data_IF_280178261168
#
_entry.id   IF_280178261168
#
_cell.length_a   1.000
_cell.length_b   1.000
_cell.length_c   1.000
_cell.angle_alpha   90.00
_cell.angle_beta   90.00
_cell.angle_gamma   90.00
#
_symmetry.space_group_name_H-M   'P 1'
#
loop_
_entity.id
_entity.type
_entity.pdbx_description
1 polymer ?
#
# COMPACT_ATOMS: atom_id res chain seq x y z
N UNK A 1 55.92 23.50 -15.52
CA UNK A 1 55.64 24.33 -16.56
C UNK A 1 54.34 24.52 -16.58
N UNK A 2 53.84 26.00 -16.39
CA UNK A 2 52.70 26.74 -16.67
C UNK A 2 51.67 26.04 -15.13
N UNK A 3 51.50 26.84 -14.29
CA UNK A 3 51.74 28.24 -13.60
C UNK A 3 50.06 29.35 -13.87
N UNK A 4 49.70 29.69 -12.80
CA UNK A 4 48.67 30.42 -12.72
C UNK A 4 47.23 29.83 -11.83
N UNK A 5 47.05 29.86 -10.18
CA UNK A 5 46.57 31.08 -9.70
C UNK A 5 45.87 32.02 -9.60
N UNK A 6 45.07 32.75 -9.21
CA UNK A 6 45.13 33.19 -7.87
C UNK A 6 43.74 33.20 -7.42
N UNK A 7 43.33 33.59 -6.07
CA UNK A 7 42.19 33.70 -5.27
C UNK A 7 41.89 35.24 -5.29
N UNK A 8 40.63 35.94 -5.50
CA UNK A 8 40.41 37.41 -4.86
C UNK A 8 39.83 37.01 -3.82
N UNK A 9 39.53 37.83 -2.69
CA UNK A 9 38.90 38.21 -1.46
C UNK A 9 38.05 39.05 -1.89
N UNK A 10 36.99 38.89 -0.21
CA UNK A 10 35.96 39.50 -0.08
C UNK A 10 35.64 40.96 -0.31
N UNK A 11 34.64 41.43 0.00
CA UNK A 11 34.53 42.49 0.83
C UNK A 11 32.95 42.71 0.88
N UNK A 12 32.07 42.64 2.09
CA UNK A 12 31.08 43.31 2.78
C UNK A 12 30.41 44.51 2.63
N UNK A 13 29.03 44.93 2.13
CA UNK A 13 28.81 46.41 2.71
C UNK A 13 27.26 46.33 2.93
N UNK A 14 26.78 46.94 3.37
CA UNK A 14 25.79 46.88 4.12
C UNK A 14 24.12 48.10 3.37
N UNK A 15 23.09 47.45 3.97
CA UNK A 15 22.13 48.38 4.34
C UNK A 15 21.80 49.84 3.33
N UNK A 16 20.35 49.56 3.00
CA UNK A 16 19.54 49.88 3.96
C UNK A 16 18.11 50.18 2.90
N UNK A 17 16.79 50.26 3.37
CA UNK A 17 15.78 51.34 3.47
C UNK A 17 14.97 51.43 1.42
N UNK A 18 13.75 51.49 1.60
CA UNK A 18 12.62 52.15 0.88
C UNK A 18 11.72 51.49 0.00
N UNK A 19 10.45 51.92 0.16
CA UNK A 19 9.22 52.52 -0.71
C UNK A 19 8.46 51.10 -1.27
N UNK A 20 7.38 51.17 -0.80
CA UNK A 20 6.30 51.08 -1.69
C UNK A 20 5.44 51.58 -3.06
N UNK A 21 5.07 50.70 -3.43
CA UNK A 21 3.70 50.84 -4.77
C UNK A 21 4.14 50.99 -6.23
N UNK A 22 3.41 50.36 -6.72
CA UNK A 22 2.53 50.47 -7.87
C UNK A 22 3.41 50.53 -9.21
N UNK A 23 3.66 49.49 -9.85
CA UNK A 23 3.49 49.73 -11.79
C UNK A 23 2.36 48.40 -12.28
N UNK A 24 1.74 48.66 -12.43
CA UNK A 24 0.82 47.94 -13.74
C UNK A 24 1.51 47.91 -14.92
N UNK A 25 1.62 46.87 -15.50
CA UNK A 25 1.59 47.25 -16.83
C UNK A 25 1.53 45.72 -17.29
N UNK A 26 0.55 45.60 -18.59
CA UNK A 26 -0.04 44.60 -18.96
C UNK A 26 0.89 43.61 -20.13
N UNK A 27 0.58 42.56 -20.06
CA UNK A 27 1.03 41.58 -21.31
C UNK A 27 1.85 41.26 -21.97
N UNK A 28 2.78 40.48 -22.13
CA UNK A 28 3.76 39.47 -22.99
C UNK A 28 3.62 38.47 -22.72
N UNK A 29 2.33 37.83 -23.69
CA UNK A 29 3.14 36.10 -24.10
C UNK A 29 3.86 34.92 -23.87
N UNK A 30 3.84 34.23 -23.07
CA UNK A 30 4.59 33.00 -22.67
C UNK A 30 3.48 31.89 -22.10
N UNK A 31 3.44 30.92 -22.92
CA UNK A 31 2.40 29.82 -22.68
C UNK A 31 3.79 28.80 -21.84
N UNK A 32 3.81 29.30 -20.30
CA UNK A 32 4.53 28.37 -19.32
C UNK A 32 3.71 27.76 -19.08
N UNK A 33 4.11 26.10 -19.94
CA UNK A 33 3.41 25.00 -19.32
C UNK A 33 3.38 24.60 -17.69
N UNK A 34 2.99 24.99 -17.16
CA UNK A 34 2.66 24.77 -15.83
C UNK A 34 2.82 23.35 -15.66
N UNK A 35 4.17 23.06 -15.25
CA UNK A 35 4.40 21.37 -14.76
C UNK A 35 3.76 21.40 -14.01
N UNK A 36 2.39 20.61 -13.79
CA UNK A 36 1.50 19.71 -13.21
C UNK A 36 2.65 19.50 -11.65
N UNK A 37 2.97 19.87 -10.88
CA UNK A 37 3.64 19.38 -9.67
C UNK A 37 3.16 18.37 -9.49
N UNK A 38 3.17 16.70 -9.88
CA UNK A 38 2.45 15.49 -9.06
C UNK A 38 2.79 15.84 -7.44
N UNK A 39 1.74 16.10 -6.76
CA UNK A 39 2.24 16.75 -5.64
C UNK A 39 1.75 15.14 -4.36
N UNK A 40 1.42 14.20 -4.97
CA UNK A 40 0.82 13.06 -4.20
C UNK A 40 1.46 11.59 -4.74
N UNK A 41 2.73 11.88 -5.05
CA UNK A 41 3.67 10.61 -5.39
C UNK A 41 3.65 9.84 -4.06
N UNK A 42 3.12 8.83 -3.63
CA UNK A 42 3.63 7.97 -2.37
C UNK A 42 4.91 7.52 -2.29
N UNK A 43 5.56 6.96 -1.65
CA UNK A 43 7.07 6.54 -1.39
C UNK A 43 6.90 5.12 -2.50
N UNK A 44 7.71 4.99 -3.51
CA UNK A 44 7.83 3.52 -4.02
C UNK A 44 7.90 2.47 -2.97
N UNK A 45 7.55 1.37 -3.72
CA UNK A 45 7.23 -0.09 -2.82
C UNK A 45 8.73 -0.36 -2.69
N UNK A 46 9.28 -0.66 -1.21
CA UNK A 46 10.14 -1.11 -1.16
C UNK A 46 10.97 -2.03 -2.19
N UNK A 47 11.95 -2.22 -2.19
CA UNK A 47 12.60 -2.97 -3.25
C UNK A 47 12.67 -4.30 -2.42
N UNK A 48 13.74 -3.96 -1.07
CA UNK A 48 13.54 -5.13 0.03
C UNK A 48 11.95 -5.84 -0.03
N UNK A 49 11.75 -5.19 0.09
CA UNK A 49 10.15 -5.65 0.28
C UNK A 49 9.77 -6.43 -0.96
N UNK A 50 10.04 -5.94 -2.09
CA UNK A 50 9.35 -6.57 -3.08
C UNK A 50 10.25 -8.25 -3.42
N UNK A 51 11.34 -7.85 -2.93
CA UNK A 51 12.03 -9.49 -3.29
C UNK A 51 12.25 -9.99 -2.16
N UNK A 52 11.78 -9.53 -0.95
CA UNK A 52 11.38 -10.77 -0.09
C UNK A 52 9.79 -11.40 0.02
N UNK A 53 8.94 -10.84 -1.02
CA UNK A 53 7.61 -11.21 -1.09
C UNK A 53 7.47 -11.97 -2.56
N UNK A 54 8.39 -12.26 -3.13
CA UNK A 54 8.81 -12.58 -4.68
C UNK A 54 9.83 -14.45 -4.37
N UNK A 55 10.81 -14.17 -3.45
CA UNK A 55 11.31 -15.31 -2.43
C UNK A 55 10.65 -15.76 -1.70
N UNK A 56 9.76 -15.18 -1.22
CA UNK A 56 9.09 -16.46 -0.03
C UNK A 56 7.73 -16.79 -0.43
N UNK A 57 6.69 -16.07 -1.60
CA UNK A 57 5.87 -16.23 -1.77
C UNK A 57 5.25 -17.58 -2.71
N UNK A 58 4.93 -18.25 -2.02
CA UNK A 58 5.03 -20.08 -2.74
C UNK A 58 3.53 -21.07 -2.50
N UNK A 59 2.54 -21.21 -3.34
CA UNK A 59 2.45 -20.69 -5.09
C UNK A 59 2.52 -19.43 -5.28
N UNK A 60 3.48 -18.61 -5.81
CA UNK A 60 3.12 -17.10 -6.71
C UNK A 60 2.59 -16.86 -7.83
N UNK A 61 1.58 -16.32 -8.13
CA UNK A 61 0.96 -16.27 -9.36
C UNK A 61 1.14 -15.11 -9.85
N UNK A 62 0.87 -14.11 -10.70
CA UNK A 62 1.45 -13.18 -11.26
C UNK A 62 0.53 -12.86 -13.41
N UNK A 63 0.01 -11.54 -13.05
CA UNK A 63 -0.31 -10.67 -14.78
C UNK A 63 0.45 -9.85 -14.80
N UNK A 64 1.10 -9.06 -15.45
CA UNK A 64 1.96 -8.34 -16.45
C UNK A 64 1.49 -7.78 -17.50
N UNK A 65 1.28 -6.12 -17.29
CA UNK A 65 0.91 -5.62 -19.02
C UNK A 65 2.34 -5.00 -19.07
N UNK A 66 2.93 -5.23 -20.48
CA UNK A 66 3.26 -4.66 -21.34
C UNK A 66 2.89 -3.78 -22.10
N UNK A 67 3.75 -2.77 -22.86
CA UNK A 67 3.19 -1.92 -24.20
C UNK A 67 3.65 -2.61 -25.24
N UNK A 68 2.82 -2.77 -26.19
CA UNK A 68 2.55 -3.78 -27.30
C UNK A 68 3.74 -3.42 -28.14
N UNK A 69 4.12 -3.06 -28.61
CA UNK A 69 5.59 -2.41 -29.71
C UNK A 69 6.85 -2.39 -29.37
N UNK A 70 6.75 -1.62 -27.48
CA UNK A 70 8.32 -1.40 -27.26
C UNK A 70 8.42 -2.42 -26.34
N UNK A 71 7.40 -3.14 -25.59
CA UNK A 71 7.72 -4.14 -24.54
C UNK A 71 8.05 -3.60 -22.92
N UNK A 72 8.07 -2.42 -23.10
CA UNK A 72 8.15 -1.57 -21.80
C UNK A 72 6.60 -2.21 -20.98
N UNK A 73 7.43 -2.40 -19.28
CA UNK A 73 6.19 -2.80 -18.38
C UNK A 73 5.54 -1.58 -17.70
N UNK A 74 4.40 -1.50 -18.03
CA UNK A 74 3.29 -1.29 -17.42
C UNK A 74 2.41 -0.99 -16.26
N UNK A 75 2.50 -2.64 -15.55
CA UNK A 75 2.53 -2.74 -14.42
C UNK A 75 2.31 -4.39 -14.06
N UNK A 76 2.45 -4.68 -13.27
CA UNK A 76 2.09 -6.19 -12.65
C UNK A 76 1.10 -6.49 -11.56
N UNK A 77 0.59 -7.37 -11.42
CA UNK A 77 -0.44 -7.77 -10.15
C UNK A 77 0.69 -9.11 -9.38
N UNK A 78 0.96 -9.31 -8.32
CA UNK A 78 1.12 -10.82 -7.71
C UNK A 78 0.07 -11.02 -6.66
N UNK A 79 -0.18 -12.36 -6.98
CA UNK A 79 -1.20 -12.83 -5.49
C UNK A 79 -0.76 -14.06 -4.99
N UNK A 80 -1.00 -14.50 -4.17
CA UNK A 80 -0.55 -16.13 -3.18
C UNK A 80 -1.72 -16.37 -2.62
N UNK A 81 -1.55 -17.49 -1.35
CA UNK A 81 -2.28 -17.99 -0.59
C UNK A 81 -1.96 -17.30 0.87
N UNK A 82 -2.77 -16.34 1.37
CA UNK A 82 -2.32 -15.64 2.63
C UNK A 82 -1.96 -16.57 3.45
N UNK A 83 -0.67 -15.99 3.90
CA UNK A 83 0.53 -16.63 5.14
C UNK A 83 0.77 -15.87 6.11
N UNK A 84 0.90 -15.61 7.50
CA UNK A 84 1.24 -14.86 8.20
C UNK A 84 1.91 -15.65 8.86
N UNK A 85 3.09 -14.68 9.32
CA UNK A 85 4.29 -14.96 10.47
C UNK A 85 4.45 -14.43 11.63
N UNK A 86 2.51 -13.15 11.82
CA UNK A 86 2.86 -12.95 13.18
C UNK A 86 2.21 -13.26 14.47
N UNK A 87 2.96 -13.54 15.55
CA UNK A 87 2.54 -14.50 16.76
C UNK A 87 1.43 -13.78 17.30
N UNK A 88 0.18 -14.86 17.68
CA UNK A 88 -0.91 -13.90 18.18
C UNK A 88 -1.93 -13.03 16.70
N UNK A 89 -1.92 -12.94 15.74
CA UNK A 89 -2.42 -12.71 14.92
C UNK A 89 -4.03 -13.15 14.27
N UNK A 90 -4.90 -12.43 14.57
CA UNK A 90 -6.05 -12.58 14.53
C UNK A 90 -7.28 -11.33 13.79
N UNK A 91 -8.25 -12.32 12.99
CA UNK A 91 -9.24 -11.67 12.33
C UNK A 91 -10.33 -11.01 13.02
N UNK A 92 -10.45 -9.55 13.59
CA UNK A 92 -11.61 -9.03 14.79
C UNK A 92 -11.59 -7.61 14.28
N UNK A 93 -12.31 -7.04 13.35
CA UNK A 93 -12.66 -5.69 13.24
C UNK A 93 -13.79 -5.32 14.54
N UNK A 94 -13.77 -6.17 15.64
CA UNK A 94 -14.66 -5.47 17.16
C UNK A 94 -13.73 -5.13 17.70
N UNK A 95 -12.28 -5.53 17.61
CA UNK A 95 -11.18 -5.41 18.90
C UNK A 95 -10.99 -3.82 18.76
N UNK A 96 -10.84 -3.09 20.50
CA UNK A 96 -11.09 -1.62 20.19
C UNK A 96 -9.74 -0.95 19.72
N UNK A 97 -8.80 -1.45 19.36
CA UNK A 97 -7.46 -1.07 18.29
C UNK A 97 -7.81 -1.02 17.14
N UNK A 98 -8.87 -1.53 16.25
CA UNK A 98 -8.97 -1.29 14.90
C UNK A 98 -10.29 -0.50 14.70
N UNK A 99 -9.74 0.35 13.54
CA UNK A 99 -10.13 1.32 13.30
C UNK A 99 -10.20 2.62 14.08
N UNK A 100 -9.13 2.93 15.25
CA UNK A 100 -8.71 4.00 16.18
C UNK A 100 -8.42 5.12 14.72
N UNK A 101 -8.70 6.20 15.32
CA UNK A 101 -8.54 7.56 14.98
C UNK A 101 -9.14 7.74 13.15
N UNK A 102 -9.87 6.29 12.81
CA UNK A 102 -10.59 6.66 11.14
C UNK A 102 -11.82 7.31 11.17
N UNK A 103 -12.00 8.66 10.27
CA UNK A 103 -13.36 9.27 10.08
C UNK A 103 -14.38 8.28 9.78
N UNK A 104 -15.29 7.97 10.23
CA UNK A 104 -16.54 6.72 9.45
C UNK A 104 -17.18 7.57 8.36
N UNK A 105 -16.56 8.64 8.08
CA UNK A 105 -17.58 9.38 6.48
C UNK A 105 -17.51 8.82 5.15
N UNK A 106 -18.08 7.44 4.53
CA UNK A 106 -18.09 6.85 3.38
C UNK A 106 -16.96 5.91 3.05
N UNK A 107 -16.87 4.93 4.04
CA UNK A 107 -15.92 4.21 4.61
C UNK A 107 -16.54 2.47 4.13
N UNK A 108 -16.09 2.08 3.41
CA UNK A 108 -16.47 0.56 3.52
C UNK A 108 -16.05 -0.58 4.80
N UNK A 109 -16.24 -0.85 6.12
CA UNK A 109 -15.77 -1.29 6.87
C UNK A 109 -16.40 -2.14 7.51
N UNK A 110 -15.94 -3.38 7.84
CA UNK A 110 -16.89 -4.72 8.11
C UNK A 110 -17.32 -4.17 10.38
N UNK A 111 -17.98 -3.19 10.11
CA UNK A 111 -18.31 -2.89 11.49
C UNK A 111 -18.90 -3.90 12.76
N UNK A 112 -19.85 -5.06 12.00
CA UNK A 112 -20.57 -5.59 12.79
C UNK A 112 -19.50 -6.83 13.14
N UNK A 113 -18.20 -7.34 12.94
CA UNK A 113 -17.56 -7.69 12.65
C UNK A 113 -17.68 -9.68 11.68
N UNK A 114 -18.75 -8.92 11.33
CA UNK A 114 -19.14 -10.46 10.56
C UNK A 114 -18.47 -11.11 9.69
N UNK A 115 -18.04 -9.95 9.17
CA UNK A 115 -16.41 -10.72 7.77
C UNK A 115 -14.96 -10.93 8.89
N UNK A 116 -14.85 -10.45 9.36
CA UNK A 116 -13.66 -10.68 10.09
C UNK A 116 -13.32 -11.86 11.05
N UNK A 117 -15.26 -12.37 11.43
CA UNK A 117 -15.08 -13.46 12.12
C UNK A 117 -15.33 -14.60 11.03
N UNK A 118 -15.86 -14.62 9.65
CA UNK A 118 -16.05 -15.31 8.83
C UNK A 118 -14.48 -15.80 8.16
N UNK A 119 -13.61 -14.47 8.14
CA UNK A 119 -11.87 -15.05 7.77
C UNK A 119 -11.44 -15.75 8.68
N UNK A 120 -11.49 -15.20 10.18
CA UNK A 120 -11.27 -15.95 11.25
C UNK A 120 -11.10 -18.03 11.48
N UNK A 121 -12.81 -17.95 11.08
CA UNK A 121 -13.35 -18.87 10.80
C UNK A 121 -12.67 -20.28 9.81
N UNK A 122 -11.80 -19.45 8.82
CA UNK A 122 -11.43 -20.27 8.09
C UNK A 122 -10.38 -21.36 8.68
N UNK A 123 -10.53 -22.46 7.92
CA UNK A 123 -9.74 -23.40 7.94
C UNK A 123 -8.07 -22.99 7.68
N UNK A 124 -7.01 -23.14 8.80
CA UNK A 124 -5.58 -22.69 8.82
C UNK A 124 -4.96 -23.95 9.50
N UNK A 125 -3.52 -23.84 8.84
CA UNK A 125 -2.53 -24.90 8.69
C UNK A 125 -1.22 -24.52 8.79
N UNK A 126 -0.05 -24.87 9.53
CA UNK A 126 1.02 -24.33 9.80
C UNK A 126 1.30 -24.09 11.36
N UNK A 127 2.34 -23.54 11.27
CA UNK A 127 3.62 -23.35 12.62
C UNK A 127 4.15 -22.29 12.31
N UNK A 128 3.55 -21.01 13.20
CA UNK A 128 4.29 -19.45 13.52
C UNK A 128 5.75 -19.54 13.03
N UNK A 129 6.53 -20.50 14.08
CA UNK A 129 7.45 -20.27 14.00
C UNK A 129 9.04 -20.97 13.51
N UNK A 130 7.91 -21.32 12.12
CA UNK A 130 8.96 -22.77 11.20
C UNK A 130 8.43 -22.35 9.38
N UNK A 131 7.39 -22.38 9.18
CA UNK A 131 6.51 -22.25 7.98
C UNK A 131 5.28 -21.55 7.92
N UNK A 132 4.90 -20.13 9.44
CA UNK A 132 4.05 -19.17 9.06
C UNK A 132 2.69 -20.43 9.29
N UNK A 133 1.63 -19.88 9.27
CA UNK A 133 0.20 -20.14 9.63
C UNK A 133 -0.22 -19.63 8.39
N UNK A 134 -0.54 -20.82 6.99
CA UNK A 134 -1.38 -20.33 6.23
C UNK A 134 -2.76 -20.49 6.18
N UNK A 135 -3.49 -19.78 5.29
CA UNK A 135 -4.86 -19.82 5.48
C UNK A 135 -5.66 -20.07 4.00
N UNK A 136 -5.55 -21.21 3.16
CA UNK A 136 -5.86 -22.18 2.21
C UNK A 136 -6.92 -21.36 1.23
N UNK A 137 -8.15 -20.88 2.39
CA UNK A 137 -8.84 -20.37 1.90
C UNK A 137 -9.20 -18.78 1.11
N UNK A 138 -8.24 -18.28 1.71
CA UNK A 138 -7.38 -16.54 1.68
C UNK A 138 -6.60 -16.61 0.49
N UNK A 139 -7.20 -16.07 -0.35
CA UNK A 139 -5.89 -15.56 -1.72
C UNK A 139 -5.55 -14.06 -1.24
N UNK A 140 -3.93 -13.49 -1.35
CA UNK A 140 -3.79 -12.66 -0.47
C UNK A 140 -3.18 -11.44 -2.07
N UNK A 141 -3.83 -10.53 -2.58
CA UNK A 141 -2.79 -9.93 -3.29
C UNK A 141 -1.76 -9.17 -2.79
N UNK A 142 -0.58 -9.69 -2.99
CA UNK A 142 0.95 -9.23 -2.36
C UNK A 142 1.63 -7.54 -2.78
N UNK A 143 1.44 -7.81 -4.40
CA UNK A 143 2.31 -6.59 -4.99
C UNK A 143 1.54 -6.01 -6.11
N UNK A 144 0.86 -4.89 -5.93
CA UNK A 144 0.25 -4.44 -7.03
C UNK A 144 1.18 -2.89 -7.55
N UNK A 145 1.79 -3.06 -8.60
CA UNK A 145 2.77 -1.82 -9.30
C UNK A 145 2.21 -1.63 -10.84
N UNK A 146 1.11 -0.43 -10.83
CA UNK A 146 0.55 -0.19 -12.09
C UNK A 146 0.64 1.35 -12.85
N UNK A 147 0.89 1.72 -13.65
CA UNK A 147 0.93 2.87 -14.54
C UNK A 147 -0.55 3.12 -15.67
N UNK A 148 -1.35 3.48 -14.62
CA UNK A 148 -3.26 3.53 -14.69
C UNK A 148 -3.70 2.45 -15.07
N UNK A 149 -3.08 1.12 -15.76
CA UNK A 149 -3.72 -0.24 -15.53
C UNK A 149 -4.12 -1.22 -14.23
N UNK A 150 -4.03 -0.84 -13.42
CA UNK A 150 -3.72 -1.18 -12.01
C UNK A 150 -5.31 -1.64 -11.66
N UNK A 151 -6.74 -1.40 -11.88
CA UNK A 151 -7.78 -1.77 -12.23
C UNK A 151 -7.73 -3.02 -12.79
N UNK A 152 -7.40 -2.78 -14.39
CA UNK A 152 -7.48 -4.07 -15.29
C UNK A 152 -6.58 -4.89 -14.42
N UNK A 153 -5.48 -4.90 -14.04
CA UNK A 153 -4.60 -6.02 -13.29
C UNK A 153 -5.40 -6.94 -12.35
N UNK A 154 -6.26 -6.19 -11.30
CA UNK A 154 -6.89 -6.65 -10.15
C UNK A 154 -8.02 -7.34 -10.69
N UNK A 155 -8.80 -6.98 -11.36
CA UNK A 155 -9.91 -7.45 -12.04
C UNK A 155 -9.62 -8.96 -12.50
N UNK A 156 -8.23 -8.68 -13.34
CA UNK A 156 -7.80 -9.94 -14.12
C UNK A 156 -7.38 -10.84 -12.72
N UNK A 157 -6.54 -10.23 -11.90
CA UNK A 157 -6.52 -11.50 -10.71
C UNK A 157 -7.56 -12.04 -9.74
N UNK A 158 -8.56 -10.85 -9.67
CA UNK A 158 -9.60 -11.86 -8.89
C UNK A 158 -10.38 -12.72 -9.89
N UNK A 159 -10.80 -12.45 -11.15
CA UNK A 159 -11.39 -13.16 -12.29
C UNK A 159 -10.65 -14.93 -12.23
N UNK A 160 -9.33 -14.21 -12.11
CA UNK A 160 -8.77 -15.73 -12.07
C UNK A 160 -8.35 -16.60 -10.81
N UNK A 161 -8.66 -15.71 -9.54
CA UNK A 161 -8.79 -16.61 -8.18
C UNK A 161 -10.03 -17.34 -8.42
N UNK A 162 -10.89 -16.30 -8.48
CA UNK A 162 -12.41 -16.61 -8.88
C UNK A 162 -13.03 -18.48 -9.77
N UNK A 163 -12.07 -18.56 -10.95
CA UNK A 163 -12.37 -19.38 -11.67
C UNK A 163 -11.21 -20.71 -11.24
N UNK A 164 -10.47 -20.21 -9.98
CA UNK A 164 -9.50 -21.52 -9.24
C UNK A 164 -10.61 -22.20 -8.49
N UNK A 165 -11.53 -21.47 -8.02
CA UNK A 165 -12.69 -21.60 -7.17
C UNK A 165 -13.98 -22.93 -7.84
N UNK A 166 -13.66 -22.49 -9.02
CA UNK A 166 -15.23 -22.94 -9.72
C UNK A 166 -14.91 -24.79 -10.32
N UNK A 167 -13.13 -25.15 -10.11
CA UNK A 167 -12.95 -26.41 -9.54
C UNK A 167 -13.48 -27.08 -8.39
N UNK A 168 -13.64 -28.33 -8.65
CA UNK A 168 -14.48 -29.11 -7.27
C UNK A 168 -14.25 -29.21 -5.78
N UNK A 169 -13.03 -28.58 -5.71
CA UNK A 169 -11.76 -27.74 -4.82
C UNK A 169 -11.97 -26.52 -4.41
N UNK A 170 -12.97 -25.77 -4.87
CA UNK A 170 -12.82 -24.20 -4.35
C UNK A 170 -12.05 -23.59 -3.31
N UNK A 171 -10.83 -23.61 -4.16
CA UNK A 171 -9.81 -22.97 -3.47
C UNK A 171 -9.77 -21.75 -2.40
N UNK A 172 -10.08 -21.06 -3.06
CA UNK A 172 -9.85 -19.45 -2.32
C UNK A 172 -11.79 -19.22 -2.13
N UNK A 173 -11.99 -18.34 -0.52
CA UNK A 173 -13.57 -18.25 -0.34
C UNK A 173 -13.31 -16.27 -0.32
N UNK A 174 -11.89 -16.03 -0.34
CA UNK A 174 -11.71 -14.82 0.16
C UNK A 174 -10.37 -13.99 -0.75
N UNK A 175 -10.77 -12.91 -0.69
CA UNK A 175 -9.42 -11.94 -1.61
C UNK A 175 -8.83 -11.04 -0.71
N UNK A 176 -7.51 -11.16 0.01
CA UNK A 176 -7.60 -9.89 1.05
C UNK A 176 -6.09 -9.18 0.80
N UNK A 177 -5.92 -7.57 0.78
CA UNK A 177 -4.62 -7.36 0.84
C UNK A 177 -4.42 -6.60 2.07
N UNK A 178 -3.26 -5.93 1.60
CA UNK A 178 -2.84 -4.71 2.70
C UNK A 178 -2.79 -3.54 1.66
N UNK A 179 -3.35 -2.30 2.06
CA UNK A 179 -3.56 -0.93 1.31
C UNK A 179 -2.68 -0.12 2.17
N UNK A 180 -1.88 0.89 1.24
CA UNK A 180 -1.47 1.73 1.86
C UNK A 180 -1.75 3.14 1.80
N UNK A 181 -2.43 3.82 2.69
CA UNK A 181 -3.33 5.26 2.40
C UNK A 181 -3.86 5.62 1.67
N UNK A 182 -2.66 5.92 0.35
CA UNK A 182 -3.17 6.56 -0.78
C UNK A 182 -3.63 5.73 -1.65
N UNK A 183 -3.55 4.15 -1.20
CA UNK A 183 -4.20 3.33 -2.42
C UNK A 183 -5.45 2.97 -1.53
N UNK A 184 -6.15 3.01 -0.41
CA UNK A 184 -7.40 2.70 0.02
C UNK A 184 -8.39 3.13 -0.92
N UNK A 185 -8.95 4.52 -1.32
CA UNK A 185 -10.23 4.80 -2.13
C UNK A 185 -10.29 3.78 -3.65
N UNK A 186 -9.02 3.31 -4.23
CA UNK A 186 -8.65 2.37 -5.25
C UNK A 186 -9.23 1.06 -4.89
N UNK A 187 -8.68 0.52 -4.02
CA UNK A 187 -9.74 -0.85 -3.90
C UNK A 187 -11.20 -0.73 -3.14
N UNK A 188 -11.27 0.17 -1.99
CA UNK A 188 -13.18 0.46 -1.98
C UNK A 188 -14.00 0.76 -3.10
N UNK A 189 -13.11 1.51 -4.08
CA UNK A 189 -14.14 1.31 -5.68
C UNK A 189 -14.14 -0.02 -6.28
N UNK A 190 -13.45 -0.95 -6.06
CA UNK A 190 -13.64 -2.25 -6.67
C UNK A 190 -14.37 -3.08 -5.71
N UNK A 191 -14.79 -2.83 -4.41
CA UNK A 191 -15.78 -2.97 -3.18
C UNK A 191 -15.13 -4.22 -2.08
N UNK A 192 -13.55 -3.65 -2.24
CA UNK A 192 -12.66 -4.33 -0.85
C UNK A 192 -13.42 -3.47 0.12
N UNK A 193 -13.45 -4.10 1.22
CA UNK A 193 -14.30 -4.12 2.73
C UNK A 193 -12.71 -3.85 3.75
N UNK A 194 -12.69 -2.82 4.68
CA UNK A 194 -11.74 -2.89 5.21
C UNK A 194 -11.97 -3.60 6.80
N UNK A 195 -11.43 -4.36 6.87
CA UNK A 195 -11.16 -5.44 8.22
C UNK A 195 -10.07 -5.83 9.37
N UNK A 196 -10.54 -5.82 10.16
CA UNK A 196 -9.64 -5.78 11.67
C UNK A 196 -8.59 -6.84 11.09
N UNK A 197 -7.21 -6.30 11.24
CA UNK A 197 -6.26 -7.77 11.68
C UNK A 197 -5.48 -6.64 12.69
N UNK A 198 -5.35 -8.18 13.84
CA UNK A 198 -5.02 -7.59 15.64
C UNK A 198 -3.54 -8.76 15.38
N UNK A 199 -2.66 -8.06 16.21
CA UNK A 199 -1.65 -9.16 16.39
C UNK A 199 -1.45 -8.67 18.08
N UNK A 200 -1.54 -10.12 18.90
CA UNK A 200 -0.83 -9.66 20.35
C UNK A 200 0.16 -9.34 20.73
N UNK A 201 0.44 -7.66 20.79
CA UNK A 201 1.37 -6.95 21.69
C UNK A 201 1.76 -8.28 22.47
N UNK A 202 3.14 -8.83 23.08
CA UNK A 202 3.15 -9.22 24.79
C UNK A 202 3.17 -7.80 25.00
N UNK A 203 1.96 -7.65 26.16
CA UNK A 203 2.07 -6.82 27.19
C UNK A 203 3.61 -5.98 27.52
N UNK A 204 4.33 -4.96 27.12
CA UNK A 204 5.51 -4.32 27.50
C UNK A 204 5.09 -3.89 28.80
N UNK A 205 5.39 -5.04 30.03
CA UNK A 205 5.64 -4.79 31.39
C UNK A 205 5.94 -3.30 31.67
N UNK A 206 5.34 -2.28 32.17
CA UNK A 206 5.38 -0.68 31.94
C UNK A 206 6.52 -0.43 32.62
N UNK A 207 7.23 0.79 31.96
CA UNK A 207 8.09 1.33 32.30
C UNK A 207 8.42 2.93 31.12
N UNK A 208 7.75 3.94 31.03
CA UNK A 208 6.95 4.38 29.89
C UNK A 208 8.34 5.07 29.36
N UNK A 209 8.04 4.57 27.93
CA UNK A 209 8.69 5.26 26.62
C UNK A 209 7.72 5.69 25.79
N UNK A 210 8.52 6.90 25.17
CA UNK A 210 7.50 8.10 24.55
C UNK A 210 6.75 6.81 23.42
N UNK A 211 5.75 7.50 22.80
CA UNK A 211 5.11 6.86 22.05
C UNK A 211 5.58 6.94 20.64
N UNK A 212 5.78 5.91 19.69
CA UNK A 212 6.19 5.71 18.69
C UNK A 212 4.76 5.30 17.83
N UNK A 213 4.67 5.95 16.77
CA UNK A 213 3.31 6.01 15.98
C UNK A 213 3.19 4.50 15.51
N UNK A 214 2.16 4.17 16.11
CA UNK A 214 1.78 2.33 15.23
C UNK A 214 1.10 3.04 13.95
N UNK A 215 1.63 1.67 13.09
CA UNK A 215 1.60 1.88 11.84
C UNK A 215 0.16 1.32 12.14
N UNK A 216 -1.05 1.52 12.03
CA UNK A 216 -2.14 1.01 12.29
C UNK A 216 -2.06 0.10 10.07
N UNK A 217 -1.65 -1.22 10.64
CA UNK A 217 -1.96 -1.71 9.32
C UNK A 217 -3.55 -2.64 9.04
N UNK A 218 -4.20 -1.73 8.35
CA UNK A 218 -5.85 -2.03 8.21
C UNK A 218 -5.67 -3.18 6.77
N UNK A 219 -5.80 -4.37 7.13
CA UNK A 219 -6.15 -5.66 5.84
C UNK A 219 -7.48 -4.87 5.29
N UNK A 220 -7.48 -5.08 4.06
CA UNK A 220 -9.03 -4.89 3.01
C UNK A 220 -9.17 -6.04 2.73
N UNK A 221 -10.25 -6.53 2.80
CA UNK A 221 -11.14 -8.03 2.31
C UNK A 221 -11.90 -7.21 1.04
N UNK A 222 -12.16 -8.57 0.23
CA UNK A 222 -14.12 -8.35 -0.40
C UNK A 222 -14.39 -9.59 0.13
N UNK A 223 -15.49 -9.28 0.19
CA UNK A 223 -16.83 -10.67 0.85
C UNK A 223 -17.83 -10.65 -0.28
N UNK A 224 -17.95 -12.10 -0.78
CA UNK A 224 -19.29 -12.18 -1.45
C UNK A 224 -20.39 -12.54 -0.72
#
# INVERSE_FOLDING_TARGET
>A
NNDHNDQCDRNEDKENNGDNANDNDNNADGTETQRRHCSNTSKPLCLEYMADRLDVDDPIHAFLVRTADSGQLQGFVTFTTFTNWQQGFMWDSTHPRCFEGYVKKDVAVDEDGSLSKALQACVRCGDVYNEGVVYPRIAEISLLGALGCGKLLVELAIEYIEGLSSSTQGMFKFCALQATDNSIPFYEKMGFVRVGAVTDEQQDSGVGGKASKSDNDSVQSVQE
#
